data_IF_403268945504
#
_entry.id   IF_403268945504
#
_cell.length_a   1.000
_cell.length_b   1.000
_cell.length_c   1.000
_cell.angle_alpha   90.00
_cell.angle_beta   90.00
_cell.angle_gamma   90.00
#
_symmetry.space_group_name_H-M   'P 1'
#
loop_
_entity.id
_entity.type
_entity.pdbx_description
1 polymer ?
#
# COMPACT_ATOMS: atom_id res chain seq x y z
N UNK A 1 1.76 -7.70 -1.05
CA UNK A 1 2.12 -5.99 -1.36
C UNK A 1 2.59 -7.08 -2.43
N UNK A 2 2.92 -6.28 -3.56
CA UNK A 2 2.98 -7.17 -4.90
C UNK A 2 4.86 -6.50 -5.33
N UNK A 3 4.76 -4.93 -4.90
CA UNK A 3 5.68 -4.29 -5.59
C UNK A 3 6.08 -3.22 -4.40
N UNK A 4 7.36 -2.82 -3.92
CA UNK A 4 7.47 -1.42 -3.32
C UNK A 4 9.02 -1.01 -3.71
N UNK A 5 8.68 0.32 -3.88
CA UNK A 5 10.16 1.38 -4.40
C UNK A 5 10.03 2.21 -3.32
N UNK A 6 11.02 1.92 -2.48
CA UNK A 6 11.64 2.83 -1.43
C UNK A 6 12.02 4.46 -1.86
N UNK A 7 12.89 4.50 -3.18
CA UNK A 7 13.62 5.62 -3.53
C UNK A 7 12.28 6.32 -4.67
N UNK A 8 11.56 5.70 -4.80
CA UNK A 8 10.48 6.17 -6.03
C UNK A 8 9.87 7.08 -4.30
N UNK A 9 9.80 5.82 -3.60
CA UNK A 9 7.88 6.29 -2.37
C UNK A 9 7.02 5.83 -2.79
N UNK A 10 6.90 5.11 -3.24
CA UNK A 10 5.47 4.19 -4.10
C UNK A 10 5.38 2.42 -4.23
N UNK A 11 4.34 2.34 -4.33
CA UNK A 11 4.38 0.56 -4.51
C UNK A 11 3.02 0.32 -4.73
N UNK A 12 2.27 -1.00 -4.95
CA UNK A 12 1.22 -1.42 -5.37
C UNK A 12 0.62 -2.31 -4.78
N UNK A 13 -0.12 -2.88 -3.72
CA UNK A 13 -0.84 -3.92 -3.38
C UNK A 13 -1.79 -4.81 -4.28
N UNK A 14 -1.59 -6.28 -3.85
CA UNK A 14 -2.09 -6.90 -5.06
C UNK A 14 -3.52 -7.45 -3.88
N UNK A 15 -4.85 -6.95 -4.29
CA UNK A 15 -5.78 -7.29 -2.75
C UNK A 15 -6.21 -8.61 -3.10
N UNK A 16 -6.48 -9.36 -1.89
CA UNK A 16 -6.18 -11.10 -1.82
C UNK A 16 -7.90 -11.65 -2.69
N UNK A 17 -8.64 -10.61 -3.05
CA UNK A 17 -10.13 -11.27 -4.14
C UNK A 17 -9.57 -11.04 -5.58
N UNK A 18 -7.85 -10.26 -6.11
CA UNK A 18 -8.20 -10.88 -7.09
C UNK A 18 -8.44 -9.14 -7.47
N UNK A 19 -8.50 -8.60 -7.35
CA UNK A 19 -9.20 -6.85 -7.60
C UNK A 19 -7.87 -6.42 -8.09
N UNK A 20 -8.22 -5.30 -9.15
CA UNK A 20 -6.90 -4.43 -9.32
C UNK A 20 -6.17 -4.28 -8.47
N UNK A 21 -4.68 -4.06 -9.02
CA UNK A 21 -3.61 -3.55 -7.88
C UNK A 21 -4.29 -2.42 -7.01
N UNK A 22 -3.87 -1.90 -5.83
CA UNK A 22 -4.06 -0.47 -5.17
C UNK A 22 -2.67 0.03 -4.93
N UNK A 23 -2.68 1.27 -5.03
CA UNK A 23 -1.54 1.85 -5.03
C UNK A 23 -1.27 2.25 -3.45
N UNK A 24 0.14 2.59 -3.14
CA UNK A 24 0.20 3.47 -1.55
C UNK A 24 1.56 3.98 -1.57
N UNK A 25 1.55 4.90 -0.86
CA UNK A 25 2.85 6.01 -1.35
C UNK A 25 3.57 5.86 0.40
N UNK A 26 4.72 6.18 0.05
CA UNK A 26 4.99 5.99 1.79
C UNK A 26 5.47 6.59 2.39
N UNK A 27 4.18 7.91 2.31
CA UNK A 27 3.89 8.53 3.50
C UNK A 27 2.63 8.01 4.38
N UNK A 28 2.04 6.64 3.60
CA UNK A 28 1.05 5.82 4.26
C UNK A 28 1.55 4.88 5.11
N UNK A 29 2.61 4.55 4.54
CA UNK A 29 3.78 3.34 5.35
C UNK A 29 4.17 4.36 6.37
N UNK A 30 4.68 5.44 6.53
CA UNK A 30 5.19 6.02 7.84
C UNK A 30 4.18 6.23 8.62
N UNK A 31 3.18 6.53 8.10
CA UNK A 31 1.84 7.13 8.69
C UNK A 31 1.55 5.58 10.14
N UNK A 32 1.91 4.57 9.55
CA UNK A 32 1.52 3.06 9.98
C UNK A 32 2.54 2.67 11.19
N UNK A 33 3.47 3.30 10.88
CA UNK A 33 4.53 3.67 11.90
C UNK A 33 5.68 2.37 11.17
N UNK A 34 5.63 2.04 9.82
CA UNK A 34 6.38 0.84 9.20
C UNK A 34 7.46 1.78 8.18
N UNK A 35 8.27 0.70 7.68
CA UNK A 35 9.48 1.67 7.56
C UNK A 35 9.62 1.52 5.80
N UNK A 36 9.24 0.47 5.81
CA UNK A 36 8.72 -0.05 4.44
C UNK A 36 8.19 -1.33 4.50
N UNK A 37 7.75 -1.55 2.74
CA UNK A 37 6.69 -2.88 2.75
C UNK A 37 7.98 -4.27 2.44
N UNK A 38 7.30 -5.17 2.11
CA UNK A 38 8.37 -6.06 1.16
C UNK A 38 7.37 -6.65 0.44
N UNK A 39 8.54 -7.20 -0.49
CA UNK A 39 7.52 -7.67 -1.57
C UNK A 39 7.05 -9.22 -1.26
N UNK A 40 5.89 -9.84 -1.23
CA UNK A 40 5.14 -10.60 -0.60
C UNK A 40 4.17 -10.66 0.81
N UNK A 41 4.51 -9.56 1.11
CA UNK A 41 4.19 -9.07 2.83
C UNK A 41 2.69 -9.10 3.03
N UNK A 42 1.93 -9.35 3.76
CA UNK A 42 0.34 -9.42 4.02
C UNK A 42 0.18 -8.31 4.47
N UNK A 43 -0.17 -7.29 4.16
CA UNK A 43 -0.41 -5.71 4.96
C UNK A 43 -2.29 -5.61 5.00
N UNK A 44 -2.98 -5.31 5.84
CA UNK A 44 -4.62 -4.91 6.13
C UNK A 44 -4.49 -3.40 5.87
N UNK A 45 -5.48 -2.61 5.36
CA UNK A 45 -5.53 -1.16 4.46
C UNK A 45 -6.70 -1.36 4.11
N UNK A 46 -7.25 0.49 4.17
CA UNK A 46 -8.40 0.89 3.84
C UNK A 46 -8.11 1.59 2.35
N UNK A 47 -9.10 1.36 1.70
CA UNK A 47 -8.95 2.17 0.28
C UNK A 47 -9.37 3.82 0.50
N UNK A 48 -8.82 4.35 -0.08
CA UNK A 48 -9.47 5.39 0.01
C UNK A 48 -9.37 6.20 -1.60
N UNK A 49 -10.08 7.35 -2.05
CA UNK A 49 -9.98 7.45 -3.12
C UNK A 49 -10.06 9.27 -3.20
N UNK A 50 -8.51 9.40 -3.72
CA UNK A 50 -8.50 10.92 -4.24
C UNK A 50 -8.16 11.65 -5.23
N UNK A 51 -8.98 12.40 -5.92
CA UNK A 51 -9.10 13.55 -7.54
C UNK A 51 -8.82 12.09 -8.28
N UNK A 52 -9.68 10.94 -8.07
CA UNK A 52 -10.32 10.25 -8.75
C UNK A 52 -9.60 8.62 -8.87
N UNK A 53 -8.29 8.81 -8.38
CA UNK A 53 -7.88 7.56 -7.81
C UNK A 53 -7.25 6.58 -6.72
N UNK A 54 -8.19 5.58 -6.84
CA UNK A 54 -7.35 4.60 -5.27
C UNK A 54 -5.97 4.64 -4.36
N UNK A 55 -6.08 5.00 -3.11
CA UNK A 55 -4.66 4.43 -2.82
C UNK A 55 -5.16 3.90 -1.37
N UNK A 56 -4.38 3.06 -1.35
CA UNK A 56 -3.96 2.52 0.36
C UNK A 56 -4.02 3.68 1.47
N UNK A 57 -4.44 2.80 2.31
CA UNK A 57 -4.25 4.12 3.70
C UNK A 57 -4.77 3.35 4.80
N UNK A 58 -3.55 3.83 6.01
CA UNK A 58 -4.36 2.95 7.54
C UNK A 58 -3.81 1.81 7.31
N UNK A 59 -2.34 1.58 6.76
CA UNK A 59 -1.93 0.35 6.72
C UNK A 59 -1.64 -0.17 8.42
N UNK A 60 -1.78 -1.25 7.93
CA UNK A 60 -1.52 -2.43 9.34
C UNK A 60 -0.68 -3.68 8.71
N UNK A 61 0.22 -4.36 9.98
CA UNK A 61 1.00 -5.71 9.46
C UNK A 61 -0.48 -6.78 9.66
N UNK A 62 -0.30 -7.62 8.62
CA UNK A 62 -1.74 -8.25 8.63
C UNK A 62 -1.02 -10.06 9.49
#
# INVERSE_FOLDING_TARGET
MKFFNTQKGFGFIEPSDGSKDVFVHISAVERAGMRTLMEGQKVSYDIVTERGKQAAANLEAA
#
